data_IF_688322420752
#
_entry.id   IF_688322420752
#
_cell.length_a   1.000
_cell.length_b   1.000
_cell.length_c   1.000
_cell.angle_alpha   90.00
_cell.angle_beta   90.00
_cell.angle_gamma   90.00
#
_symmetry.space_group_name_H-M   'P 1'
#
loop_
_entity.id
_entity.type
_entity.pdbx_description
1 polymer ?
#
# COMPACT_ATOMS: atom_id res chain seq x y z
N UNK A 1 7.41 -12.11 10.66
CA UNK A 1 9.04 -12.13 11.11
C UNK A 1 9.26 -10.91 11.58
N UNK A 2 10.46 -11.03 12.88
CA UNK A 2 10.28 -9.39 14.32
C UNK A 2 11.11 -8.72 13.04
N UNK A 3 10.52 -7.72 12.59
CA UNK A 3 10.72 -6.77 11.64
C UNK A 3 12.01 -5.99 12.91
N UNK A 4 13.25 -5.83 12.05
CA UNK A 4 14.45 -5.22 12.43
C UNK A 4 14.18 -3.87 12.40
N UNK A 5 14.47 -2.75 12.91
CA UNK A 5 14.39 -1.37 13.01
C UNK A 5 15.33 -1.27 11.81
N UNK A 6 15.58 0.06 10.97
CA UNK A 6 15.88 0.04 10.09
C UNK A 6 17.94 0.96 10.59
N UNK A 7 18.89 0.59 10.09
CA UNK A 7 20.39 0.36 11.46
C UNK A 7 20.46 1.75 11.23
N UNK A 8 20.39 2.61 10.22
CA UNK A 8 20.83 4.13 10.33
C UNK A 8 19.61 5.28 10.79
N UNK A 9 18.47 4.83 11.21
CA UNK A 9 16.92 5.38 11.46
C UNK A 9 17.67 6.62 12.85
N UNK A 10 18.45 6.56 13.79
CA UNK A 10 18.36 7.59 14.24
C UNK A 10 19.62 8.56 14.19
N UNK A 11 20.04 8.27 13.12
CA UNK A 11 21.49 8.98 12.42
C UNK A 11 20.44 9.99 11.61
N UNK A 12 19.46 9.05 10.82
CA UNK A 12 18.78 9.96 9.91
C UNK A 12 17.75 10.95 10.41
N UNK A 13 17.32 10.59 11.40
CA UNK A 13 16.00 11.19 12.19
C UNK A 13 17.02 11.96 12.70
N UNK A 14 18.41 12.38 13.47
CA UNK A 14 18.67 13.23 13.90
C UNK A 14 18.94 14.30 12.47
N UNK A 15 19.60 13.98 11.29
CA UNK A 15 19.66 14.95 10.07
C UNK A 15 18.65 15.64 9.51
N UNK A 16 17.54 14.65 9.37
CA UNK A 16 16.17 15.55 9.38
C UNK A 16 16.19 16.46 10.39
N UNK A 17 15.84 16.35 11.69
CA UNK A 17 15.70 17.44 12.29
C UNK A 17 16.54 18.16 12.81
N UNK A 18 17.72 18.18 11.77
CA UNK A 18 18.53 19.36 11.91
C UNK A 18 18.82 20.16 11.10
N UNK A 19 18.47 19.68 10.15
CA UNK A 19 17.70 20.34 8.84
C UNK A 19 16.37 21.13 9.23
N UNK A 20 15.83 20.61 9.63
CA UNK A 20 13.95 21.59 9.80
C UNK A 20 13.66 22.58 10.68
N UNK A 21 15.18 22.01 12.01
CA UNK A 21 15.34 22.91 13.03
C UNK A 21 16.71 24.26 12.46
N UNK A 22 16.81 23.95 10.91
CA UNK A 22 18.29 24.66 10.43
C UNK A 22 17.42 25.94 9.87
N UNK A 23 16.25 25.40 9.18
CA UNK A 23 15.61 25.91 7.77
C UNK A 23 14.78 26.98 8.97
N UNK A 24 13.93 26.54 9.53
CA UNK A 24 12.97 26.91 10.66
C UNK A 24 13.94 28.24 12.04
N UNK A 25 15.23 28.15 11.84
CA UNK A 25 16.43 29.29 12.30
C UNK A 25 16.72 30.20 11.94
N UNK A 26 16.14 30.07 10.13
CA UNK A 26 16.23 31.18 8.98
C UNK A 26 15.31 32.56 9.48
N UNK A 27 13.87 32.07 9.85
CA UNK A 27 13.05 32.80 9.45
C UNK A 27 13.42 34.35 11.25
N UNK A 28 12.17 35.23 10.92
CA UNK A 28 12.45 35.92 11.74
C UNK A 28 11.45 35.24 13.20
N UNK A 29 11.70 35.87 14.70
CA UNK A 29 10.92 34.77 15.81
C UNK A 29 9.66 34.63 15.93
N UNK A 30 8.79 36.01 15.03
CA UNK A 30 7.35 35.51 15.02
C UNK A 30 6.91 34.64 14.01
N UNK A 31 7.61 34.79 12.72
CA UNK A 31 7.60 33.14 11.76
C UNK A 31 7.94 32.30 12.32
N UNK A 32 8.90 32.09 12.63
CA UNK A 32 9.35 30.52 13.98
C UNK A 32 8.39 30.34 14.38
N UNK A 33 7.75 30.98 15.40
CA UNK A 33 6.82 30.79 16.02
C UNK A 33 5.40 29.77 15.87
N UNK A 34 5.44 30.54 14.81
CA UNK A 34 3.81 30.04 13.58
C UNK A 34 4.50 28.77 12.57
N UNK A 35 5.91 29.16 12.31
CA UNK A 35 6.11 27.64 11.41
C UNK A 35 6.61 26.81 12.49
N UNK A 36 6.69 26.45 13.60
CA UNK A 36 7.02 25.59 14.63
C UNK A 36 5.60 24.90 14.92
N UNK A 37 4.45 25.83 15.48
CA UNK A 37 3.26 25.01 15.25
C UNK A 37 2.76 24.41 14.49
N UNK A 38 2.87 24.84 13.42
CA UNK A 38 2.41 24.28 11.81
C UNK A 38 3.37 23.14 11.67
N UNK A 39 4.67 22.74 11.59
CA UNK A 39 5.13 21.76 11.57
C UNK A 39 4.74 20.62 12.75
N UNK A 40 4.49 20.94 14.09
CA UNK A 40 3.62 20.27 15.07
C UNK A 40 2.75 19.66 14.96
N UNK A 41 1.67 20.51 14.78
CA UNK A 41 0.56 20.11 13.89
C UNK A 41 0.70 19.08 13.09
N UNK A 42 1.39 18.74 11.86
CA UNK A 42 1.43 17.86 11.08
C UNK A 42 2.02 17.01 11.27
N UNK A 43 3.21 16.75 12.16
CA UNK A 43 3.90 15.40 12.90
C UNK A 43 3.11 14.92 13.28
N UNK A 44 2.80 16.01 14.69
CA UNK A 44 1.41 14.75 15.56
C UNK A 44 0.38 14.23 15.29
N UNK A 45 -0.24 14.58 13.73
CA UNK A 45 -1.54 14.77 13.52
C UNK A 45 -0.83 13.24 12.67
N UNK A 46 0.03 13.41 11.52
CA UNK A 46 0.76 12.51 10.29
C UNK A 46 1.12 10.96 11.71
N UNK A 47 1.48 11.20 12.85
CA UNK A 47 2.00 10.43 13.47
C UNK A 47 0.89 9.69 14.19
N UNK A 48 -0.14 10.23 14.84
CA UNK A 48 -1.29 9.78 15.21
C UNK A 48 -2.26 9.03 14.41
N UNK A 49 -2.38 9.45 13.14
CA UNK A 49 -2.98 8.78 12.40
C UNK A 49 -2.25 7.75 11.38
N UNK A 50 -0.79 7.35 11.34
CA UNK A 50 -0.21 6.38 10.94
C UNK A 50 0.19 5.13 12.15
N UNK A 51 -0.21 5.82 13.43
CA UNK A 51 -0.60 5.01 14.26
C UNK A 51 -1.30 3.68 14.75
N UNK A 52 -2.45 5.10 14.35
CA UNK A 52 -3.70 4.89 14.65
C UNK A 52 -4.12 3.51 13.51
N UNK A 53 -3.93 3.35 12.23
CA UNK A 53 -4.12 2.56 11.16
C UNK A 53 -2.81 1.52 11.40
N UNK A 54 -2.47 1.54 12.38
CA UNK A 54 -1.17 -0.03 12.49
C UNK A 54 -2.22 -0.64 13.93
N UNK A 55 -2.64 0.15 14.01
CA UNK A 55 -2.99 -0.54 15.78
C UNK A 55 -4.60 -1.03 15.20
N UNK A 56 -5.20 -0.25 14.51
CA UNK A 56 -6.31 -1.28 13.94
C UNK A 56 -6.81 -1.98 12.69
N UNK A 57 -6.44 -1.67 12.04
CA UNK A 57 -5.79 -2.24 10.42
C UNK A 57 -4.67 -3.41 10.57
N UNK A 58 -3.68 -3.14 11.41
CA UNK A 58 -2.04 -4.02 11.41
C UNK A 58 -1.02 -3.20 10.22
N UNK A 59 -1.86 -2.43 9.49
CA UNK A 59 -0.73 -1.83 8.33
C UNK A 59 -0.78 0.06 8.83
N UNK A 60 0.90 0.44 8.24
CA UNK A 60 0.79 1.57 8.56
C UNK A 60 -0.11 2.48 7.42
N UNK A 61 0.19 3.55 7.53
CA UNK A 61 -0.41 4.85 6.65
C UNK A 61 0.11 4.22 5.26
N UNK A 62 -0.80 4.15 4.00
CA UNK A 62 -0.64 3.70 2.95
C UNK A 62 -1.82 4.46 2.04
N UNK A 63 -1.42 4.40 0.82
CA UNK A 63 -2.31 5.03 -0.30
C UNK A 63 -3.79 4.45 -0.14
N UNK A 64 -4.27 3.56 -0.03
CA UNK A 64 -5.43 2.72 0.16
C UNK A 64 -6.11 3.41 1.14
N UNK A 65 -5.22 3.37 2.54
CA UNK A 65 -5.85 4.28 3.54
C UNK A 65 -6.30 5.44 3.23
N UNK A 66 -5.78 6.51 2.70
CA UNK A 66 -5.85 7.32 1.96
C UNK A 66 -6.92 7.69 1.38
N UNK A 67 -7.15 6.88 0.60
CA UNK A 67 -8.25 6.92 -0.51
C UNK A 67 -9.53 6.70 0.28
N UNK A 68 -9.42 5.63 1.42
CA UNK A 68 -10.98 5.46 1.90
C UNK A 68 -11.18 6.53 2.48
N UNK A 69 -10.35 7.72 3.16
CA UNK A 69 -10.79 8.89 3.53
C UNK A 69 -11.18 9.80 3.08
N UNK A 70 -10.52 9.81 1.62
CA UNK A 70 -10.97 10.82 0.92
C UNK A 70 -12.67 10.39 -0.07
N UNK A 71 -12.83 9.28 -0.09
CA UNK A 71 -14.56 8.66 0.11
C UNK A 71 -15.25 8.86 0.96
N UNK A 72 -14.89 9.25 2.33
CA UNK A 72 -15.70 9.36 3.50
C UNK A 72 -16.51 10.45 3.70
N UNK A 73 -18.08 10.34 4.03
CA UNK A 73 -18.72 11.66 3.97
C UNK A 73 -18.33 11.94 5.37
N UNK A 74 -19.40 13.41 5.74
CA UNK A 74 -19.66 13.84 6.83
C UNK A 74 -20.16 13.06 7.94
N UNK A 75 -21.01 12.40 7.90
CA UNK A 75 -21.19 11.49 9.03
C UNK A 75 -20.52 10.19 9.33
N UNK A 76 -19.53 9.51 8.69
CA UNK A 76 -18.63 8.51 8.62
C UNK A 76 -17.46 9.20 9.27
N UNK A 77 -17.29 10.05 8.93
CA UNK A 77 -16.14 10.98 9.22
C UNK A 77 -16.22 11.40 11.32
N UNK A 78 -17.61 11.92 11.38
CA UNK A 78 -17.80 12.19 12.34
C UNK A 78 -17.76 11.13 13.34
N UNK A 79 -18.41 9.94 12.70
CA UNK A 79 -18.13 8.43 13.40
C UNK A 79 -17.01 7.98 13.73
N UNK A 80 -16.04 8.10 12.72
CA UNK A 80 -14.56 8.14 12.80
C UNK A 80 -13.68 9.14 13.42
N UNK A 81 -14.23 10.20 13.81
CA UNK A 81 -13.51 10.94 14.99
C UNK A 81 -13.84 10.78 16.16
N UNK A 82 -15.36 9.97 16.38
CA UNK A 82 -15.67 9.72 18.02
C UNK A 82 -14.95 8.38 18.56
N UNK A 83 -14.67 7.64 17.65
CA UNK A 83 -13.53 6.20 17.42
C UNK A 83 -12.36 6.99 18.06
N UNK A 84 -12.13 7.89 17.19
CA UNK A 84 -10.92 7.76 17.18
C UNK A 84 -10.44 8.39 18.79
N UNK A 85 -11.61 8.57 19.74
CA UNK A 85 -11.44 9.43 21.22
C UNK A 85 -12.10 8.38 22.32
N UNK A 86 -11.97 7.03 21.73
CA UNK A 86 -12.89 5.76 22.79
C UNK A 86 -11.53 5.60 23.80
N UNK A 87 -11.98 5.22 24.56
CA UNK A 87 -11.09 4.77 25.59
C UNK A 87 -10.14 3.68 25.12
N UNK A 88 -10.51 2.68 24.14
CA UNK A 88 -9.61 1.57 23.69
C UNK A 88 -8.21 2.46 22.93
N UNK A 89 -8.50 3.70 22.29
CA UNK A 89 -7.51 4.70 21.44
C UNK A 89 -6.87 5.27 22.65
N UNK A 90 -7.37 5.89 23.31
CA UNK A 90 -6.97 6.60 24.39
C UNK A 90 -5.25 5.59 25.04
N UNK A 91 -6.09 4.81 25.37
CA UNK A 91 -5.37 3.82 26.47
C UNK A 91 -4.31 3.10 25.28
N UNK A 92 -4.27 3.31 24.13
CA UNK A 92 -3.13 2.15 23.13
C UNK A 92 -2.01 2.99 22.65
N UNK A 93 -1.42 3.09 21.69
CA UNK A 93 0.13 3.73 21.04
C UNK A 93 -0.46 5.53 20.91
N UNK A 94 -1.58 5.18 20.15
CA UNK A 94 -2.36 6.40 19.72
C UNK A 94 -2.23 7.57 20.75
N UNK A 95 -2.55 7.01 22.18
CA UNK A 95 -3.10 7.92 23.15
C UNK A 95 -1.77 8.33 23.28
N UNK A 96 -0.22 7.62 23.68
CA UNK A 96 0.86 8.65 23.96
C UNK A 96 1.09 9.58 23.20
N UNK A 97 1.04 9.36 21.81
CA UNK A 97 1.33 10.46 20.82
C UNK A 97 0.56 11.64 20.93
N UNK A 98 -0.78 11.70 21.68
CA UNK A 98 -1.90 12.26 22.16
C UNK A 98 -1.50 13.07 23.71
N UNK A 99 -0.68 12.34 24.08
CA UNK A 99 -0.51 12.73 25.49
C UNK A 99 1.17 13.65 25.77
N UNK A 100 1.72 13.14 24.40
CA UNK A 100 3.23 13.77 24.47
C UNK A 100 2.57 15.36 23.55
N UNK A 101 1.74 15.35 22.70
CA UNK A 101 1.40 16.52 22.11
C UNK A 101 0.79 17.36 23.27
N UNK A 102 -0.08 16.99 24.04
CA UNK A 102 -0.67 17.48 25.58
C UNK A 102 0.70 18.38 25.80
N UNK A 103 1.34 17.68 26.22
CA UNK A 103 2.36 17.33 27.41
C UNK A 103 3.40 18.81 26.90
N UNK A 104 3.15 18.46 25.58
CA UNK A 104 3.74 20.22 24.78
C UNK A 104 3.13 21.19 24.78
N UNK A 105 2.09 20.91 24.64
CA UNK A 105 1.36 22.33 24.15
C UNK A 105 1.41 23.30 25.65
N UNK A 106 0.89 22.31 26.68
CA UNK A 106 1.29 22.85 28.15
C UNK A 106 2.58 23.30 28.53
N UNK A 107 3.77 22.89 28.37
CA UNK A 107 5.14 23.48 28.71
C UNK A 107 5.03 24.78 27.42
N UNK A 108 4.55 24.73 26.73
CA UNK A 108 4.98 25.96 25.46
C UNK A 108 3.72 27.16 26.37
N UNK A 109 2.67 27.00 26.85
CA UNK A 109 1.75 27.60 27.26
C UNK A 109 2.40 28.42 28.73
N UNK A 110 2.43 26.85 29.38
CA UNK A 110 3.09 27.73 31.18
C UNK A 110 4.73 27.62 31.35
N UNK A 111 5.17 27.89 30.26
CA UNK A 111 6.63 27.82 30.12
C UNK A 111 7.27 29.00 30.88
N UNK A 112 6.53 30.05 31.29
CA UNK A 112 7.02 31.43 32.14
C UNK A 112 7.12 30.70 33.38
N UNK A 113 5.95 29.93 33.98
CA UNK A 113 5.62 29.60 35.11
C UNK A 113 6.56 28.19 35.57
N UNK A 114 6.77 27.55 34.82
CA UNK A 114 7.66 26.26 34.40
C UNK A 114 9.24 26.89 35.06
N UNK A 115 9.64 28.20 34.56
CA UNK A 115 10.63 28.71 34.42
C UNK A 115 10.80 29.05 35.93
N UNK A 116 9.89 29.79 36.63
CA UNK A 116 9.93 30.35 37.55
C UNK A 116 9.56 29.62 39.02
N UNK A 117 8.61 28.23 38.58
CA UNK A 117 8.92 27.33 39.39
C UNK A 117 10.37 26.50 39.88
N UNK A 118 11.18 26.27 38.54
CA UNK A 118 11.80 25.57 39.06
C UNK A 118 13.18 26.43 39.56
N UNK A 119 13.00 27.69 38.97
CA UNK A 119 14.17 29.10 39.73
C UNK A 119 13.72 28.71 41.08
N UNK A 120 12.86 28.89 41.77
CA UNK A 120 12.04 28.88 43.10
C UNK A 120 12.86 27.47 43.65
N UNK A 121 12.70 26.42 42.97
CA UNK A 121 12.99 24.91 43.46
C UNK A 121 14.25 25.34 43.84
N UNK A 122 15.62 25.76 43.10
CA UNK A 122 16.42 25.90 43.24
C UNK A 122 16.95 26.43 44.28
N UNK A 123 15.99 27.58 44.10
CA UNK A 123 16.31 28.97 45.64
C UNK A 123 16.09 28.04 46.76
N UNK A 124 14.97 27.34 47.00
CA UNK A 124 14.36 27.06 48.02
C UNK A 124 15.26 25.41 48.70
N UNK A 125 16.04 24.77 47.79
CA UNK A 125 16.64 23.43 48.09
C UNK A 125 18.39 23.72 48.89
N UNK A 126 18.34 24.77 48.70
CA UNK A 126 19.52 25.75 49.54
C UNK A 126 21.08 24.72 49.08
N UNK A 127 20.50 24.09 48.00
CA UNK A 127 22.07 23.53 47.51
C UNK A 127 22.91 24.09 46.65
N UNK A 128 24.14 25.17 47.49
CA UNK A 128 24.61 26.52 47.04
C UNK A 128 25.47 25.72 45.98
N UNK A 129 26.16 24.30 46.54
CA UNK A 129 26.92 23.66 45.21
C UNK A 129 26.22 23.38 43.45
N UNK A 130 24.84 22.87 43.89
CA UNK A 130 23.89 22.10 43.15
C UNK A 130 23.12 23.40 42.38
N UNK A 131 23.22 24.80 43.01
CA UNK A 131 23.31 25.97 42.44
C UNK A 131 24.38 26.63 41.62
N UNK A 132 25.58 26.17 41.99
CA UNK A 132 26.48 26.74 41.11
C UNK A 132 26.67 26.20 40.02
N UNK A 133 26.35 24.71 40.04
CA UNK A 133 26.31 23.99 38.73
C UNK A 133 25.50 23.68 38.18
N UNK A 134 23.75 24.11 38.21
CA UNK A 134 22.81 24.47 37.74
C UNK A 134 22.71 25.65 36.89
N UNK A 135 22.95 26.83 37.33
CA UNK A 135 23.36 28.09 36.94
C UNK A 135 23.98 28.50 35.98
N UNK A 136 25.10 27.04 35.99
CA UNK A 136 26.48 26.94 34.89
C UNK A 136 25.59 26.67 33.49
N UNK A 137 24.41 26.08 33.62
CA UNK A 137 23.97 25.46 32.33
C UNK A 137 24.04 26.13 31.52
N UNK A 138 23.06 27.74 31.32
CA UNK A 138 22.77 28.61 30.49
C UNK A 138 23.88 29.37 30.07
N UNK A 139 25.10 29.25 31.19
CA UNK A 139 25.88 29.72 30.61
C UNK A 139 27.03 28.82 29.80
N UNK A 140 27.08 27.24 30.13
CA UNK A 140 27.93 26.30 29.18
C UNK A 140 26.88 26.42 28.02
N UNK A 141 25.52 26.86 27.80
CA UNK A 141 24.81 27.26 26.48
C UNK A 141 25.51 28.20 25.61
N UNK A 142 25.97 28.86 26.26
CA UNK A 142 26.33 30.69 25.85
C UNK A 142 27.93 29.90 25.04
N UNK A 143 28.46 29.22 26.17
CA UNK A 143 29.81 28.95 25.96
C UNK A 143 30.09 27.20 25.55
N UNK A 144 29.69 26.58 24.52
CA UNK A 144 29.68 25.69 23.90
C UNK A 144 30.90 25.05 23.78
N UNK A 145 31.48 24.05 24.64
CA UNK A 145 33.60 23.79 24.14
C UNK A 145 33.38 23.68 22.93
N UNK A 146 34.39 24.35 21.79
CA UNK A 146 34.64 23.53 20.72
C UNK A 146 35.08 22.30 19.93
N UNK A 147 34.78 21.83 21.27
CA UNK A 147 34.80 19.89 21.11
C UNK A 147 33.37 19.88 20.87
N UNK A 148 32.25 20.23 21.55
CA UNK A 148 30.79 19.72 21.71
C UNK A 148 30.32 20.21 20.23
N UNK A 149 31.23 21.50 19.47
CA UNK A 149 30.68 22.01 18.45
C UNK A 149 31.53 20.99 17.08
N UNK A 150 32.48 20.17 17.11
CA UNK A 150 33.00 19.21 16.58
C UNK A 150 32.24 18.09 16.53
N UNK A 151 32.02 17.53 17.24
CA UNK A 151 31.07 16.46 18.20
C UNK A 151 29.96 16.51 16.69
N UNK A 152 29.25 17.99 17.33
CA UNK A 152 27.87 17.45 16.20
C UNK A 152 27.95 17.61 14.89
N UNK A 153 28.93 18.32 14.77
CA UNK A 153 29.86 18.36 13.12
C UNK A 153 29.78 17.04 12.98
N UNK A 154 30.69 16.03 12.85
CA UNK A 154 31.05 14.91 13.01
C UNK A 154 30.01 14.27 12.74
N UNK A 155 28.96 14.04 14.12
CA UNK A 155 27.56 13.28 13.91
C UNK A 155 26.91 13.73 12.31
N UNK A 156 26.64 14.96 12.30
CA UNK A 156 25.82 15.47 11.08
C UNK A 156 26.49 14.93 9.90
N UNK A 157 27.71 15.04 9.48
CA UNK A 157 28.68 14.59 8.84
C UNK A 157 28.32 12.84 8.29
N UNK A 158 28.71 12.39 9.00
CA UNK A 158 28.47 10.66 9.37
C UNK A 158 26.80 10.72 9.16
N UNK A 159 26.30 11.09 9.48
CA UNK A 159 24.22 10.96 9.23
C UNK A 159 24.24 11.41 8.04
N UNK A 160 24.46 12.47 7.19
CA UNK A 160 24.65 12.79 5.48
C UNK A 160 25.55 11.63 5.19
N UNK A 161 26.06 11.10 5.25
CA UNK A 161 26.91 10.25 4.47
C UNK A 161 25.97 9.10 4.66
N UNK A 162 25.26 8.19 5.62
CA UNK A 162 24.56 6.87 5.72
C UNK A 162 23.25 7.38 5.00
N UNK A 163 22.95 8.45 5.55
CA UNK A 163 21.69 8.61 4.91
C UNK A 163 21.28 9.20 3.38
N UNK A 164 22.70 9.20 2.63
CA UNK A 164 22.30 10.09 1.25
C UNK A 164 21.76 8.58 0.36
N UNK A 165 22.08 7.63 0.29
CA UNK A 165 21.79 6.52 -0.32
C UNK A 165 20.21 6.14 -0.08
N UNK A 166 19.41 6.42 1.05
CA UNK A 166 17.88 6.48 1.94
C UNK A 166 17.47 8.13 1.09
N UNK A 167 17.95 8.65 0.89
CA UNK A 167 17.66 10.00 0.78
C UNK A 167 17.51 10.07 -0.89
N UNK A 168 18.29 9.24 -1.93
CA UNK A 168 18.40 9.64 -3.08
C UNK A 168 17.30 8.34 -3.63
N UNK A 169 17.53 7.44 -2.73
CA UNK A 169 16.11 6.49 -3.15
C UNK A 169 14.65 7.14 -3.02
N UNK A 170 14.26 7.64 -1.83
CA UNK A 170 12.94 8.49 -1.51
C UNK A 170 13.19 9.69 -2.45
N UNK A 171 13.70 10.60 -2.81
CA UNK A 171 13.65 11.24 -4.37
C UNK A 171 13.26 10.75 -5.44
N UNK A 172 14.08 9.47 -5.95
CA UNK A 172 13.67 8.62 -7.03
C UNK A 172 12.43 7.96 -6.71
N UNK A 173 11.97 8.16 -5.46
CA UNK A 173 10.40 6.85 -5.51
C UNK A 173 9.59 8.02 -5.47
N UNK A 174 9.55 9.65 -4.98
CA UNK A 174 8.53 10.79 -5.39
C UNK A 174 8.59 11.21 -6.68
N UNK A 175 9.50 10.45 -7.79
CA UNK A 175 9.76 11.33 -9.38
C UNK A 175 9.35 9.85 -9.83
N UNK A 176 9.23 8.56 -9.71
CA UNK A 176 8.75 7.70 -10.48
C UNK A 176 7.64 8.08 -11.03
N UNK A 177 8.04 7.68 -12.35
CA UNK A 177 6.10 8.27 -13.27
C UNK A 177 5.41 7.17 -13.46
N UNK A 178 6.16 5.60 -13.39
CA UNK A 178 5.09 4.24 -13.98
C UNK A 178 5.25 3.24 -12.30
N UNK A 179 4.38 2.88 -12.00
CA UNK A 179 3.77 1.86 -10.82
C UNK A 179 5.48 0.88 -10.77
N UNK A 180 5.98 0.50 -11.82
CA UNK A 180 6.90 -0.38 -11.61
C UNK A 180 8.12 0.49 -11.26
N UNK A 181 8.04 1.82 -11.79
CA UNK A 181 9.84 2.33 -10.99
C UNK A 181 9.58 2.34 -9.15
N UNK A 182 8.03 3.23 -8.75
CA UNK A 182 8.00 2.94 -7.75
C UNK A 182 7.85 1.16 -7.07
N UNK A 183 7.35 0.40 -7.38
CA UNK A 183 7.63 -0.90 -6.85
C UNK A 183 8.92 -1.35 -6.29
N UNK A 184 9.78 -0.53 -7.89
CA UNK A 184 11.44 -1.53 -7.91
C UNK A 184 11.78 -0.83 -6.87
N UNK A 185 11.13 0.22 -6.12
CA UNK A 185 12.41 1.12 -4.98
C UNK A 185 11.61 0.94 -3.91
N UNK A 186 10.71 0.27 -3.80
CA UNK A 186 9.82 0.04 -2.23
C UNK A 186 9.91 -1.13 -2.33
N UNK A 187 10.81 -2.20 -2.98
CA UNK A 187 11.08 -3.78 -2.91
C UNK A 187 12.55 -3.64 -2.60
N UNK A 188 13.05 -2.79 -3.15
CA UNK A 188 14.36 -2.35 -2.40
C UNK A 188 15.22 -2.89 -1.13
N UNK A 189 15.92 -3.61 -0.97
CA UNK A 189 16.36 -4.19 0.66
C UNK A 189 17.26 -3.51 1.09
N UNK A 190 17.91 -2.70 0.44
CA UNK A 190 19.31 -1.52 0.71
C UNK A 190 18.82 -0.26 1.19
N UNK A 191 17.28 -0.29 1.65
CA UNK A 191 17.02 1.39 1.85
C UNK A 191 15.70 1.39 2.51
N UNK A 192 14.91 2.30 3.30
CA UNK A 192 14.18 2.38 4.22
C UNK A 192 13.06 3.74 3.73
N UNK A 193 12.99 3.85 2.65
CA UNK A 193 12.75 5.13 2.19
C UNK A 193 11.39 5.40 2.90
N UNK A 194 10.26 4.59 3.54
CA UNK A 194 8.93 5.16 4.17
C UNK A 194 9.05 4.97 5.75
N UNK A 195 10.54 5.34 6.31
CA UNK A 195 10.57 4.87 7.64
C UNK A 195 9.79 6.21 8.96
N UNK A 196 9.63 7.62 8.37
CA UNK A 196 8.91 8.05 8.74
C UNK A 196 7.49 8.33 8.56
N UNK A 197 6.37 8.69 9.11
CA UNK A 197 4.70 8.79 9.10
C UNK A 197 4.54 9.83 7.75
N UNK A 198 5.49 11.25 7.89
CA UNK A 198 5.47 11.96 7.34
C UNK A 198 5.69 11.53 5.85
N UNK A 199 6.73 10.92 5.91
CA UNK A 199 7.10 10.32 4.22
C UNK A 199 6.15 9.02 3.98
N UNK A 200 5.38 8.53 4.42
CA UNK A 200 4.48 7.70 4.30
C UNK A 200 3.38 8.57 3.58
N UNK A 201 2.64 9.34 4.42
CA UNK A 201 1.57 10.58 4.00
C UNK A 201 2.25 11.37 2.81
N UNK A 202 3.13 11.98 1.98
CA UNK A 202 3.39 11.87 0.59
C UNK A 202 3.44 11.27 0.05
N UNK A 203 3.89 10.05 0.42
CA UNK A 203 3.79 8.67 -1.13
C UNK A 203 2.37 8.53 -1.33
N UNK A 204 1.88 8.57 0.00
CA UNK A 204 0.40 7.93 -0.03
C UNK A 204 -0.58 8.96 -1.06
N UNK A 205 -0.15 10.24 -1.09
CA UNK A 205 -0.74 11.56 -1.77
C UNK A 205 -0.36 11.10 -3.48
N UNK A 206 1.27 10.86 -3.46
CA UNK A 206 1.86 10.87 -4.83
C UNK A 206 1.17 9.70 -5.72
N UNK A 207 1.13 8.32 -4.86
CA UNK A 207 0.66 7.15 -5.06
C UNK A 207 -1.08 7.54 -5.76
N UNK A 208 -1.90 7.51 -5.03
CA UNK A 208 -3.25 8.18 -5.60
C UNK A 208 -3.22 9.05 -6.63
N UNK A 209 -2.48 10.37 -6.74
CA UNK A 209 -2.37 11.31 -8.20
C UNK A 209 -1.88 10.39 -9.30
N UNK A 210 -0.80 9.36 -8.61
CA UNK A 210 -0.24 8.45 -10.23
C UNK A 210 -0.99 7.07 -10.58
N UNK A 211 -2.06 6.78 -9.81
CA UNK A 211 -3.43 6.00 -10.04
C UNK A 211 -4.53 6.68 -10.58
N UNK A 212 -4.82 8.15 -10.32
CA UNK A 212 -5.83 8.54 -10.64
C UNK A 212 -5.41 8.83 -12.30
N UNK A 213 -4.33 9.46 -12.04
CA UNK A 213 -3.66 10.23 -14.24
C UNK A 213 -4.00 8.37 -15.03
N UNK A 214 -3.50 7.24 -14.51
CA UNK A 214 -3.32 6.32 -15.54
C UNK A 214 -5.02 5.77 -15.64
N UNK A 215 -5.60 5.62 -14.28
CA UNK A 215 -7.31 5.77 -14.80
C UNK A 215 -7.86 6.85 -15.98
N UNK A 216 -7.35 7.55 -15.78
CA UNK A 216 -7.23 9.05 -16.74
C UNK A 216 -6.91 8.40 -18.53
N UNK A 217 -5.67 7.87 -18.29
CA UNK A 217 -5.32 7.50 -19.49
C UNK A 217 -6.10 6.29 -20.22
N UNK A 218 -6.36 5.20 -19.21
CA UNK A 218 -7.32 4.20 -19.66
C UNK A 218 -8.78 4.56 -19.55
N UNK A 219 -9.30 5.23 -19.27
CA UNK A 219 -10.53 6.01 -20.19
C UNK A 219 -10.48 6.27 -21.58
N UNK A 220 -9.63 7.63 -21.19
CA UNK A 220 -8.99 7.78 -22.49
C UNK A 220 -8.98 7.06 -23.69
N UNK A 221 -8.07 5.54 -23.68
CA UNK A 221 -7.29 4.87 -24.38
C UNK A 221 -8.96 4.52 -25.16
N UNK A 222 -9.81 3.72 -23.81
CA UNK A 222 -11.12 3.52 -24.49
C UNK A 222 -11.86 3.61 -25.27
N UNK A 223 -11.78 5.40 -25.14
CA UNK A 223 -12.86 6.26 -25.79
C UNK A 223 -12.12 6.22 -27.54
N UNK A 224 -10.45 6.08 -27.47
CA UNK A 224 -10.10 6.33 -29.04
C UNK A 224 -10.33 4.75 -29.30
N UNK A 225 -10.93 3.73 -29.37
CA UNK A 225 -10.15 2.04 -29.52
C UNK A 225 -11.63 1.91 -30.86
N UNK A 226 -11.35 2.08 -31.67
CA UNK A 226 -12.31 1.48 -33.45
C UNK A 226 -12.17 -0.13 -33.44
N UNK A 227 -12.95 -0.92 -33.57
CA UNK A 227 -12.87 -2.00 -34.10
C UNK A 227 -13.56 -2.26 -35.63
N UNK A 228 -12.82 -2.37 -36.56
CA UNK A 228 -13.53 -2.13 -37.94
C UNK A 228 -14.60 -3.35 -38.11
N UNK A 229 -14.04 -4.58 -37.72
CA UNK A 229 -14.64 -5.70 -38.29
C UNK A 229 -14.75 -7.11 -37.33
N UNK A 230 -15.33 -8.15 -36.83
CA UNK A 230 -14.95 -9.16 -35.96
C UNK A 230 -15.34 -10.12 -37.08
N UNK A 231 -14.13 -11.49 -36.60
CA UNK A 231 -14.79 -12.43 -37.46
C UNK A 231 -15.78 -13.47 -36.71
N UNK A 232 -15.97 -13.16 -35.44
CA UNK A 232 -16.71 -14.50 -34.47
C UNK A 232 -16.76 -15.69 -34.52
N UNK A 233 -15.24 -15.91 -34.92
CA UNK A 233 -15.27 -17.61 -34.65
C UNK A 233 -15.07 -17.84 -33.81
N UNK A 234 -15.14 -17.54 -32.57
CA UNK A 234 -15.79 -18.20 -30.97
C UNK A 234 -16.65 -17.29 -30.49
N UNK A 235 -17.97 -17.42 -30.53
CA UNK A 235 -19.13 -16.77 -30.49
C UNK A 235 -19.22 -17.29 -28.69
N UNK A 236 -18.63 -18.04 -28.40
CA UNK A 236 -18.38 -18.31 -26.81
C UNK A 236 -17.07 -18.21 -26.68
N UNK A 237 -16.60 -17.35 -25.44
CA UNK A 237 -14.99 -17.23 -25.10
C UNK A 237 -15.17 -17.53 -23.17
N UNK A 238 -14.86 -18.21 -22.77
CA UNK A 238 -14.78 -18.30 -21.26
C UNK A 238 -12.87 -18.31 -21.12
N UNK A 239 -12.35 -17.48 -20.43
CA UNK A 239 -11.84 -16.83 -19.60
C UNK A 239 -11.34 -17.13 -18.24
N UNK A 240 -10.69 -18.13 -17.71
CA UNK A 240 -10.43 -18.28 -16.49
C UNK A 240 -9.10 -17.77 -16.22
N UNK A 241 -8.99 -17.08 -14.77
CA UNK A 241 -7.81 -16.75 -14.44
C UNK A 241 -7.70 -16.93 -12.99
N UNK A 242 -6.24 -17.89 -12.64
CA UNK A 242 -6.39 -18.46 -11.69
C UNK A 242 -5.45 -17.53 -10.35
N UNK A 243 -5.39 -17.76 -9.31
CA UNK A 243 -4.23 -16.77 -8.55
C UNK A 243 -3.60 -17.82 -7.79
N UNK A 244 -2.12 -17.44 -7.42
CA UNK A 244 -0.87 -18.03 -6.79
C UNK A 244 -0.75 -19.57 -7.53
N UNK A 245 -0.93 -19.78 -8.38
CA UNK A 245 -1.22 -21.10 -9.21
C UNK A 245 1.09 -21.46 -9.54
N UNK A 246 1.20 -22.15 -9.28
CA UNK A 246 2.93 -22.68 -8.83
C UNK A 246 2.91 -23.83 -10.01
N UNK A 247 3.63 -23.51 -11.00
CA UNK A 247 3.82 -24.86 -11.82
C UNK A 247 4.71 -25.61 -11.55
N UNK A 248 5.18 -25.25 -10.58
CA UNK A 248 6.17 -26.53 -10.01
C UNK A 248 5.22 -27.68 -8.67
N UNK A 249 4.37 -26.83 -8.88
CA UNK A 249 3.66 -28.28 -7.73
C UNK A 249 2.51 -28.38 -8.28
N UNK A 250 2.31 -28.71 -9.68
CA UNK A 250 1.39 -28.93 -10.63
C UNK A 250 1.61 -30.43 -11.09
N UNK A 251 1.37 -31.26 -10.96
CA UNK A 251 1.01 -33.01 -11.62
C UNK A 251 1.41 -32.69 -13.28
N UNK A 252 0.92 -32.07 -13.98
CA UNK A 252 0.74 -31.86 -15.52
C UNK A 252 1.70 -31.13 -15.72
N UNK A 253 2.65 -30.41 -15.20
CA UNK A 253 3.82 -30.14 -14.82
C UNK A 253 5.21 -31.00 -15.10
N UNK A 254 4.96 -31.93 -14.43
CA UNK A 254 6.03 -32.99 -13.81
C UNK A 254 5.92 -32.88 -12.44
N UNK A 255 5.20 -31.97 -11.57
CA UNK A 255 5.36 -32.38 -9.93
C UNK A 255 4.92 -34.20 -10.08
N UNK A 256 5.50 -34.30 -8.57
CA UNK A 256 5.50 -36.04 -7.68
C UNK A 256 3.89 -36.77 -7.49
N UNK A 257 2.84 -35.20 -7.00
CA UNK A 257 2.33 -35.94 -6.02
C UNK A 257 0.44 -35.33 -7.38
N UNK A 258 -0.36 -36.19 -7.13
CA UNK A 258 -1.32 -36.07 -7.85
C UNK A 258 -2.28 -34.43 -7.79
N UNK A 259 -1.60 -33.74 -7.82
CA UNK A 259 -2.00 -32.14 -7.79
C UNK A 259 -3.30 -31.62 -8.27
N UNK A 260 -2.82 -31.96 -9.70
CA UNK A 260 -3.93 -32.18 -10.65
C UNK A 260 -4.03 -32.70 -12.07
N UNK A 261 -5.07 -34.10 -11.60
CA UNK A 261 -5.20 -35.19 -12.01
C UNK A 261 -6.44 -34.58 -13.28
N UNK A 262 -7.34 -34.00 -13.02
CA UNK A 262 -8.31 -33.62 -13.98
C UNK A 262 -7.76 -33.20 -15.08
N UNK A 263 -6.68 -32.35 -15.01
CA UNK A 263 -5.88 -31.12 -16.24
C UNK A 263 -4.99 -32.25 -16.99
N UNK A 264 -4.73 -32.99 -15.98
CA UNK A 264 -3.65 -34.64 -16.77
C UNK A 264 -4.56 -35.42 -17.82
N UNK A 265 -5.67 -36.19 -16.81
CA UNK A 265 -6.78 -36.60 -17.71
C UNK A 265 -7.32 -35.88 -18.96
N UNK A 266 -7.70 -34.39 -19.00
CA UNK A 266 -7.79 -33.61 -20.07
C UNK A 266 -6.88 -33.57 -21.19
N UNK A 267 -5.45 -33.41 -20.37
CA UNK A 267 -4.31 -33.18 -22.13
C UNK A 267 -4.15 -34.78 -22.71
N UNK A 268 -3.79 -36.15 -21.37
CA UNK A 268 -4.18 -37.25 -21.99
C UNK A 268 -5.24 -37.48 -23.45
N UNK A 269 -6.64 -36.83 -22.98
CA UNK A 269 -7.49 -36.60 -24.24
C UNK A 269 -7.62 -36.16 -24.91
N UNK A 270 -6.72 -35.04 -25.21
CA UNK A 270 -6.99 -33.87 -26.26
C UNK A 270 -7.43 -32.71 -26.19
N UNK A 271 -8.53 -33.10 -24.81
CA UNK A 271 -9.29 -31.44 -25.10
C UNK A 271 -8.96 -30.49 -24.07
N UNK A 272 -7.50 -30.75 -23.72
CA UNK A 272 -6.56 -29.78 -22.90
C UNK A 272 -5.19 -29.27 -23.93
N UNK A 273 -4.76 -28.24 -24.26
CA UNK A 273 -3.43 -27.91 -25.01
C UNK A 273 -2.60 -27.40 -23.74
N UNK A 274 -1.49 -28.15 -23.33
CA UNK A 274 -0.75 -27.09 -22.09
C UNK A 274 0.54 -26.49 -23.25
N UNK A 275 0.66 -25.15 -22.36
CA UNK A 275 1.84 -24.38 -22.98
C UNK A 275 3.03 -24.23 -21.67
N UNK A 276 4.04 -24.96 -22.38
CA UNK A 276 5.14 -25.15 -21.58
C UNK A 276 6.15 -23.69 -20.96
N UNK A 277 6.11 -22.35 -21.84
CA UNK A 277 6.63 -21.67 -21.83
C UNK A 277 6.46 -20.28 -21.56
N UNK A 278 5.56 -20.56 -20.36
CA UNK A 278 4.24 -19.15 -19.67
C UNK A 278 5.22 -18.35 -18.62
N UNK A 279 5.52 -17.73 -18.33
CA UNK A 279 5.73 -16.79 -17.47
C UNK A 279 4.77 -15.47 -17.31
N UNK A 280 4.58 -15.18 -15.85
CA UNK A 280 4.04 -13.90 -15.47
C UNK A 280 4.93 -13.05 -15.41
N UNK A 281 4.29 -11.80 -16.02
CA UNK A 281 5.28 -10.53 -15.79
C UNK A 281 5.42 -10.02 -14.63
N UNK A 282 4.80 -10.67 -13.30
CA UNK A 282 5.00 -10.27 -11.92
C UNK A 282 4.51 -11.20 -11.13
N UNK A 283 4.78 -10.59 -9.47
CA UNK A 283 4.32 -11.56 -8.68
C UNK A 283 2.68 -10.82 -7.47
N UNK A 284 2.09 -9.96 -7.97
CA UNK A 284 1.18 -9.35 -7.47
C UNK A 284 -0.13 -9.05 -8.31
N UNK A 285 -0.91 -9.67 -8.19
CA UNK A 285 -2.56 -9.83 -8.57
C UNK A 285 -2.46 -8.86 -9.50
N UNK A 286 -2.50 -7.59 -8.88
CA UNK A 286 -3.09 -6.02 -9.74
C UNK A 286 -2.04 -5.56 -10.93
N UNK A 287 -0.90 -5.87 -10.65
CA UNK A 287 0.08 -5.63 -11.78
C UNK A 287 0.11 -6.25 -12.62
N UNK A 288 -0.19 -7.93 -12.83
CA UNK A 288 -0.31 -8.76 -13.28
C UNK A 288 -1.80 -8.15 -14.27
N UNK A 289 -2.89 -8.03 -13.35
CA UNK A 289 -3.99 -7.45 -14.28
C UNK A 289 -3.86 -6.43 -15.05
N UNK A 290 -2.94 -5.24 -14.49
CA UNK A 290 -2.80 -4.13 -15.45
C UNK A 290 -2.00 -4.66 -16.84
N UNK A 291 -0.95 -5.62 -16.63
CA UNK A 291 0.05 -5.53 -17.89
C UNK A 291 -0.74 -7.45 -18.56
N UNK A 292 -1.69 -7.74 -18.09
CA UNK A 292 -2.29 -9.04 -19.23
C UNK A 292 -3.63 -8.54 -19.91
N UNK A 293 -4.01 -7.41 -19.06
CA UNK A 293 -5.42 -7.02 -19.61
C UNK A 293 -5.10 -5.88 -20.69
N UNK A 294 -3.98 -5.06 -20.56
CA UNK A 294 -3.60 -4.04 -21.64
C UNK A 294 -3.25 -4.59 -22.83
N UNK A 295 -3.78 -3.84 -23.57
CA UNK A 295 -3.32 -4.11 -25.23
C UNK A 295 -1.89 -4.05 -25.93
N UNK A 296 -1.07 -3.49 -24.77
CA UNK A 296 0.46 -2.96 -24.53
C UNK A 296 1.30 -4.40 -24.37
N UNK A 297 2.24 -4.43 -25.25
CA UNK A 297 3.23 -5.64 -25.46
C UNK A 297 4.56 -4.84 -24.35
N UNK A 298 4.66 -5.88 -23.57
CA UNK A 298 6.06 -5.25 -22.63
C UNK A 298 7.46 -5.03 -23.76
N UNK A 299 8.23 -3.87 -23.81
CA UNK A 299 9.19 -3.97 -24.41
C UNK A 299 8.69 -2.49 -25.65
N UNK A 300 7.49 -2.67 -25.90
CA UNK A 300 6.87 -1.51 -26.93
C UNK A 300 7.07 -0.20 -25.79
N UNK A 301 6.58 1.52 -26.76
CA UNK A 301 6.82 2.46 -26.45
C UNK A 301 5.92 2.85 -26.01
N UNK A 302 5.75 3.22 -24.60
CA UNK A 302 4.65 3.81 -23.94
C UNK A 302 3.96 3.06 -22.87
N UNK A 303 3.51 2.99 -21.62
CA UNK A 303 2.68 2.06 -20.40
C UNK A 303 1.76 1.48 -20.83
N UNK A 304 1.74 0.50 -19.80
CA UNK A 304 0.30 -0.21 -19.88
C UNK A 304 -1.24 0.43 -19.84
N UNK A 305 -1.25 1.64 -19.71
CA UNK A 305 -2.68 2.46 -19.41
C UNK A 305 -2.20 3.67 -20.43
N UNK A 306 -1.52 3.31 -21.68
CA UNK A 306 -1.81 4.67 -22.63
C UNK A 306 -2.37 3.43 -23.62
N UNK A 307 -3.06 2.05 -23.58
CA UNK A 307 -3.34 1.20 -24.44
C UNK A 307 -4.53 0.63 -23.79
N UNK A 308 -5.58 0.61 -24.38
CA UNK A 308 -6.95 -0.07 -24.39
C UNK A 308 -6.56 -1.83 -23.99
N UNK A 309 -7.78 -1.80 -22.45
CA UNK A 309 -7.55 -3.57 -22.32
C UNK A 309 -8.33 -4.00 -23.27
N UNK A 310 -8.55 -5.20 -23.08
CA UNK A 310 -8.97 -6.07 -24.03
C UNK A 310 -10.22 -6.29 -23.60
N UNK A 311 -10.54 -6.18 -22.76
CA UNK A 311 -12.25 -6.52 -22.41
C UNK A 311 -13.21 -5.61 -23.59
N UNK A 312 -12.78 -4.00 -23.22
CA UNK A 312 -13.77 -2.84 -24.02
C UNK A 312 -13.23 -3.25 -25.56
N UNK A 313 -12.04 -3.72 -26.17
CA UNK A 313 -12.09 -4.46 -27.51
C UNK A 313 -12.97 -5.36 -27.72
N UNK A 314 -13.39 -6.17 -27.11
CA UNK A 314 -14.08 -7.00 -26.84
C UNK A 314 -15.85 -6.65 -26.80
N UNK A 315 -16.15 -5.97 -26.02
CA UNK A 315 -17.28 -5.20 -26.08
C UNK A 315 -17.32 -4.29 -27.41
N UNK A 316 -16.40 -3.36 -28.14
CA UNK A 316 -16.81 -2.90 -29.42
C UNK A 316 -16.62 -3.75 -30.27
N UNK A 317 -16.16 -4.61 -30.16
CA UNK A 317 -16.27 -6.04 -31.60
C UNK A 317 -17.37 -6.49 -31.35
N UNK A 318 -18.84 -5.83 -30.53
CA UNK A 318 -19.88 -6.41 -30.35
C UNK A 318 -20.11 -7.72 -29.60
N UNK A 319 -19.37 -8.41 -28.62
CA UNK A 319 -19.48 -9.42 -27.80
C UNK A 319 -20.28 -8.39 -25.85
N UNK A 320 -20.96 -9.44 -25.62
CA UNK A 320 -21.18 -9.16 -24.11
C UNK A 320 -20.43 -9.93 -23.00
N UNK A 321 -20.10 -8.28 -22.54
CA UNK A 321 -18.77 -8.90 -21.61
C UNK A 321 -18.77 -8.92 -20.20
N UNK A 322 -18.65 -10.61 -19.70
CA UNK A 322 -19.08 -11.01 -18.31
C UNK A 322 -17.67 -11.10 -17.36
N UNK A 323 -17.40 -10.27 -16.32
CA UNK A 323 -16.41 -9.81 -14.99
C UNK A 323 -16.54 -10.65 -14.22
N UNK A 324 -16.39 -12.22 -13.79
CA UNK A 324 -17.14 -12.70 -12.34
C UNK A 324 -15.99 -12.84 -11.41
N UNK A 325 -15.77 -12.64 -10.42
CA UNK A 325 -14.30 -12.55 -8.97
C UNK A 325 -14.43 -12.57 -7.99
N UNK A 326 -13.43 -13.87 -7.32
CA UNK A 326 -13.77 -13.68 -6.16
C UNK A 326 -12.68 -13.07 -5.19
N UNK A 327 -12.76 -11.92 -5.57
CA UNK A 327 -11.24 -11.07 -5.20
C UNK A 327 -11.25 -9.58 -5.86
N UNK A 328 -11.23 -8.68 -5.40
CA UNK A 328 -11.27 -7.38 -5.68
C UNK A 328 -12.71 -6.35 -5.89
N UNK A 329 -13.67 -6.89 -5.33
CA UNK A 329 -14.76 -6.48 -5.34
C UNK A 329 -15.19 -5.14 -4.73
N UNK A 330 -15.48 -4.09 -4.77
CA UNK A 330 -15.64 -2.60 -4.43
C UNK A 330 -15.63 -2.26 -3.11
N UNK A 331 -16.49 -3.76 -2.04
CA UNK A 331 -17.15 -3.99 -1.00
C UNK A 331 -16.15 -5.08 -0.36
N UNK A 332 -15.11 -5.40 -0.84
CA UNK A 332 -14.14 -6.24 0.34
C UNK A 332 -13.78 -5.82 0.96
N UNK A 333 -13.71 -6.79 2.01
CA UNK A 333 -13.43 -5.87 3.35
C UNK A 333 -11.48 -6.37 3.43
N UNK A 334 -10.85 -7.25 2.21
CA UNK A 334 -9.75 -7.25 2.64
C UNK A 334 -8.84 -6.23 1.90
N UNK A 335 -7.88 -5.48 2.41
CA UNK A 335 -7.40 -4.23 1.64
C UNK A 335 -6.43 -4.60 0.46
N UNK A 336 -6.58 -4.01 -0.88
CA UNK A 336 -6.22 -4.68 -2.01
C UNK A 336 -4.70 -3.61 -1.55
N UNK A 337 -3.72 -4.98 -1.43
CA UNK A 337 -2.02 -4.02 -1.62
C UNK A 337 -2.05 -3.66 -2.65
N UNK A 338 -2.54 -3.06 -3.53
CA UNK A 338 -1.93 -2.05 -4.82
C UNK A 338 -1.78 -0.91 -4.06
N UNK A 339 -0.09 -0.04 -4.09
CA UNK A 339 0.46 0.72 -4.16
C UNK A 339 -0.06 2.32 -4.54
N UNK A 340 -1.22 2.05 -5.58
CA UNK A 340 -2.03 2.59 -6.90
C UNK A 340 -3.33 3.29 -5.79
N UNK A 341 -3.61 2.07 -4.69
CA UNK A 341 -4.87 2.56 -3.63
C UNK A 341 -6.23 2.05 -3.96
N UNK A 342 -6.09 0.85 -4.57
CA UNK A 342 -7.09 -0.12 -4.77
C UNK A 342 -6.83 -0.35 -6.23
N UNK A 343 -8.41 -1.59 -6.55
CA UNK A 343 -8.15 -2.22 -7.52
C UNK A 343 -8.81 -1.60 -8.63
N UNK A 344 -7.72 -1.21 -9.77
CA UNK A 344 -8.40 -0.09 -11.17
C UNK A 344 -9.55 -0.54 -11.47
N UNK A 345 -9.66 -1.51 -11.99
CA UNK A 345 -11.32 -2.02 -12.23
C UNK A 345 -12.25 -1.76 -11.40
N UNK A 346 -12.15 -1.27 -10.00
CA UNK A 346 -13.17 -1.03 -9.48
C UNK A 346 -13.71 0.37 -9.55
N UNK A 347 -13.10 0.96 -10.39
CA UNK A 347 -13.38 2.31 -10.49
C UNK A 347 -14.99 2.39 -11.34
N UNK A 348 -15.86 2.79 -11.27
CA UNK A 348 -17.05 3.28 -11.28
C UNK A 348 -16.98 3.25 -13.40
N UNK A 349 -16.38 4.27 -13.75
CA UNK A 349 -16.21 4.71 -14.99
C UNK A 349 -15.89 3.56 -16.27
N UNK A 350 -14.41 3.39 -15.60
CA UNK A 350 -13.53 2.38 -16.20
C UNK A 350 -14.30 1.00 -15.81
N UNK A 351 -14.73 0.23 -15.35
CA UNK A 351 -15.51 -0.78 -15.12
C UNK A 351 -16.32 -0.41 -16.00
N UNK A 352 -17.60 0.47 -16.15
CA UNK A 352 -18.61 0.38 -17.40
C UNK A 352 -17.73 0.24 -18.81
N UNK A 353 -16.63 0.99 -18.73
CA UNK A 353 -16.20 0.65 -20.31
C UNK A 353 -15.93 -1.03 -20.79
N UNK A 354 -15.40 -1.42 -19.38
CA UNK A 354 -14.93 -2.75 -19.55
C UNK A 354 -15.94 -3.95 -19.68
N UNK A 355 -17.05 -3.53 -18.74
CA UNK A 355 -17.63 -4.96 -19.03
C UNK A 355 -18.80 -4.49 -18.71
N UNK A 356 -20.09 -5.59 -19.24
CA UNK A 356 -21.46 -5.38 -19.13
C UNK A 356 -22.41 -5.53 -18.26
N UNK A 357 -21.59 -7.15 -17.42
CA UNK A 357 -22.31 -7.59 -16.30
C UNK A 357 -20.80 -8.15 -15.03
N UNK A 358 -20.92 -7.60 -13.94
CA UNK A 358 -20.17 -8.30 -12.85
C UNK A 358 -20.90 -8.79 -11.82
N UNK A 359 -20.44 -9.47 -10.69
CA UNK A 359 -21.12 -10.28 -9.87
C UNK A 359 -21.22 -9.20 -8.60
N UNK A 360 -21.47 -9.08 -7.64
CA UNK A 360 -21.83 -8.30 -6.37
C UNK A 360 -21.13 -9.36 -5.25
N UNK A 361 -21.14 -10.20 -5.17
CA UNK A 361 -20.65 -10.99 -4.18
C UNK A 361 -19.42 -11.68 -3.70
N UNK A 362 -18.52 -12.08 -2.78
CA UNK A 362 -17.49 -12.84 -2.63
C UNK A 362 -18.03 -14.10 -2.03
N UNK A 363 -17.02 -15.08 -1.94
CA UNK A 363 -17.47 -16.79 -1.73
C UNK A 363 -16.36 -17.14 -0.76
N UNK A 364 -16.36 -17.67 0.54
CA UNK A 364 -15.73 -18.50 1.00
C UNK A 364 -14.60 -18.87 -0.37
N UNK A 365 -15.59 -19.45 -1.12
CA UNK A 365 -15.05 -20.96 -2.35
C UNK A 365 -15.37 -20.54 -3.45
N UNK A 366 -14.36 -20.57 -4.51
CA UNK A 366 -14.43 -20.14 -5.84
C UNK A 366 -16.01 -20.73 -6.60
N UNK A 367 -16.39 -21.72 -5.73
CA UNK A 367 -17.74 -22.69 -6.26
C UNK A 367 -19.00 -22.07 -6.39
N UNK A 368 -18.83 -21.11 -5.52
CA UNK A 368 -19.55 -19.82 -5.46
C UNK A 368 -19.48 -18.99 -6.46
N UNK A 369 -18.76 -18.48 -7.36
CA UNK A 369 -18.34 -17.81 -9.02
C UNK A 369 -19.17 -18.47 -9.87
N UNK A 370 -19.82 -19.51 -9.82
CA UNK A 370 -20.38 -20.98 -10.57
C UNK A 370 -22.24 -20.67 -10.31
N UNK A 371 -22.20 -20.53 -9.07
CA UNK A 371 -23.69 -19.91 -8.87
C UNK A 371 -23.98 -18.90 -9.02
N UNK A 372 -22.98 -17.50 -9.00
CA UNK A 372 -23.20 -16.09 -9.55
C UNK A 372 -23.74 -16.71 -10.92
N UNK A 373 -22.92 -16.84 -11.84
CA UNK A 373 -22.98 -17.48 -13.20
C UNK A 373 -24.66 -17.96 -13.23
N UNK A 374 -25.06 -19.07 -12.70
CA UNK A 374 -26.18 -19.88 -13.02
C UNK A 374 -27.14 -19.39 -12.63
N UNK A 375 -27.25 -18.36 -11.44
CA UNK A 375 -28.48 -18.05 -10.68
C UNK A 375 -28.77 -16.35 -11.24
N UNK A 376 -27.88 -15.87 -11.48
CA UNK A 376 -28.57 -14.50 -12.40
C UNK A 376 -27.83 -13.92 -14.07
N UNK A 377 -26.14 -14.12 -14.22
CA UNK A 377 -25.06 -13.66 -14.90
C UNK A 377 -25.77 -14.52 -16.44
N UNK A 378 -25.97 -15.78 -16.05
CA UNK A 378 -26.09 -16.83 -17.65
C UNK A 378 -27.50 -15.91 -18.10
N UNK A 379 -28.54 -15.38 -17.44
CA UNK A 379 -29.54 -14.63 -18.48
C UNK A 379 -28.94 -13.67 -18.98
N UNK A 380 -28.18 -13.16 -19.22
CA UNK A 380 -27.72 -11.56 -19.23
C UNK A 380 -26.86 -11.89 -20.95
N UNK A 381 -26.82 -13.63 -21.48
CA UNK A 381 -25.49 -13.76 -22.37
C UNK A 381 -26.66 -13.67 -23.45
N UNK A 382 -25.68 -12.99 -24.20
CA UNK A 382 -26.01 -13.08 -26.30
C UNK A 382 -25.32 -14.12 -26.85
N UNK A 383 -25.94 -13.35 -28.62
CA UNK A 383 -25.27 -14.25 -29.30
C UNK A 383 -23.67 -14.29 -29.51
N UNK A 384 -23.35 -13.33 -28.88
CA UNK A 384 -21.57 -13.15 -28.61
C UNK A 384 -21.05 -12.73 -26.95
N UNK A 385 -20.44 -14.04 -26.65
CA UNK A 385 -19.68 -13.66 -25.21
C UNK A 385 -18.73 -14.17 -24.69
N UNK A 386 -17.95 -13.48 -23.95
CA UNK A 386 -16.83 -13.24 -23.12
C UNK A 386 -16.85 -12.87 -22.02
N UNK A 387 -16.78 -14.35 -21.39
CA UNK A 387 -17.26 -14.41 -19.50
C UNK A 387 -15.99 -14.81 -18.82
N UNK A 388 -15.64 -13.88 -18.14
CA UNK A 388 -14.12 -13.82 -17.32
C UNK A 388 -14.48 -14.23 -16.01
N UNK A 389 -13.77 -15.59 -15.93
CA UNK A 389 -13.65 -16.28 -13.98
C UNK A 389 -12.61 -15.72 -13.67
N UNK A 390 -12.16 -14.83 -12.51
CA UNK A 390 -11.27 -14.66 -11.47
C UNK A 390 -11.48 -15.12 -10.24
N UNK A 391 -10.44 -16.21 -10.10
CA UNK A 391 -10.94 -17.19 -8.31
C UNK A 391 -9.74 -16.80 -7.75
N UNK A 392 -10.30 -16.99 -6.41
CA UNK A 392 -9.27 -17.00 -5.36
C UNK A 392 -8.03 -18.03 -5.02
N UNK A 393 -8.79 -18.63 -6.37
CA UNK A 393 -7.15 -19.86 -6.46
C UNK A 393 -6.73 -20.33 -5.61
N UNK A 394 -5.75 -20.30 -5.10
CA UNK A 394 -4.47 -20.61 -4.41
C UNK A 394 -3.93 -19.76 -3.17
N UNK A 395 -4.80 -18.61 -3.31
CA UNK A 395 -4.14 -17.42 -2.37
C UNK A 395 -3.75 -18.02 -0.84
N UNK A 396 -2.52 -17.17 -0.26
CA UNK A 396 -2.15 -17.67 1.16
C UNK A 396 -3.30 -17.93 2.09
N UNK A 397 -2.86 -18.62 2.90
CA UNK A 397 -3.82 -19.44 3.85
C UNK A 397 -4.76 -20.76 3.02
N UNK A 398 -3.89 -21.43 2.42
CA UNK A 398 -4.37 -22.47 1.32
C UNK A 398 -5.44 -23.89 2.05
N UNK A 399 -5.34 -23.47 3.68
CA UNK A 399 -6.69 -24.42 4.15
C UNK A 399 -7.59 -23.72 3.85
N UNK A 400 -7.89 -22.48 4.16
CA UNK A 400 -9.40 -22.05 3.39
C UNK A 400 -9.71 -22.29 1.72
N UNK A 401 -9.07 -22.78 1.49
CA UNK A 401 -9.31 -22.59 -0.44
C UNK A 401 -10.51 -24.11 -0.98
N UNK A 402 -10.46 -25.25 0.25
CA UNK A 402 -11.14 -26.43 -0.07
C UNK A 402 -11.94 -26.69 0.73
N UNK A 403 -12.79 -27.30 0.89
CA UNK A 403 -13.54 -28.15 2.01
C UNK A 403 -12.72 -28.82 2.70
N UNK A 404 -12.97 -29.25 3.84
CA UNK A 404 -11.72 -30.14 4.59
C UNK A 404 -11.69 -32.28 4.40
N UNK A 405 -13.47 -31.90 3.73
CA UNK A 405 -13.71 -33.53 3.34
C UNK A 405 -12.75 -33.56 1.75
N UNK A 406 -12.23 -32.77 1.20
CA UNK A 406 -11.80 -32.38 0.07
C UNK A 406 -10.12 -32.73 -0.21
N UNK A 407 -9.44 -32.91 0.92
CA UNK A 407 -8.14 -32.51 1.35
C UNK A 407 -7.46 -33.71 0.77
N UNK A 408 -6.38 -33.43 -0.34
CA UNK A 408 -5.77 -35.31 -0.06
C UNK A 408 -4.55 -35.85 0.25
N UNK A 409 -3.65 -33.90 0.47
CA UNK A 409 -2.25 -34.27 0.87
C UNK A 409 -2.13 -33.66 2.34
N UNK A 410 -1.61 -34.72 3.18
CA UNK A 410 -1.39 -33.90 4.70
C UNK A 410 0.38 -33.95 4.84
N UNK A 411 0.62 -33.18 5.43
CA UNK A 411 2.59 -33.07 6.06
C UNK A 411 3.49 -34.33 5.75
N UNK A 412 2.54 -35.59 6.30
CA UNK A 412 3.20 -36.52 6.03
C UNK A 412 3.10 -37.32 4.56
N UNK A 413 2.41 -36.68 4.06
CA UNK A 413 2.19 -37.06 2.35
C UNK A 413 3.88 -36.57 2.00
N UNK A 414 4.42 -35.47 2.29
CA UNK A 414 5.37 -34.81 2.15
C UNK A 414 7.04 -35.43 2.34
N UNK A 415 6.61 -36.11 3.59
CA UNK A 415 7.77 -37.03 4.44
C UNK A 415 8.38 -37.76 3.78
N UNK A 416 7.19 -38.70 2.89
CA UNK A 416 7.36 -39.78 2.39
C UNK A 416 8.41 -40.17 0.96
N UNK A 417 8.29 -38.46 0.34
CA UNK A 417 8.41 -38.88 -0.65
C UNK A 417 9.67 -37.78 -0.63
N UNK A 418 10.43 -37.34 0.31
CA UNK A 418 11.90 -36.58 -0.35
C UNK A 418 12.85 -37.94 -0.07
#
# INVERSE_FOLDING_TARGET
>A
AKGTLYDNLFLELFVDLYVVCAVVAIFPKKVRLGLRAVLYLILYSTAAADTYCYVNFGSTLNPSMLMLVGETNSSEASSFLSALISAEVLFSSVGWILLLALIQILIAIFRKQLIKLYVFFITVLELASVKKRLMAIPRMTAAMPASFGILCLIILITGCCTSWHNKMAYHKLMNGRTIGEVEHILTGKDHAVLYLPIYRLQFSIYANQLAAHQITQLIHAAHEVKVDSCSYRSPNIVLIIGESFGRHHSQQYGYFMDTTPQQVALEKSRKLTKFTDVVTCWNLTSFVFKNMLSTHVVGEKGEWCDYPLFPEVFRKAGYNVTFITNEFLPQAKEAVYDFSGGFFLNNPELSKLQFDHRNTQLHDLDDGLLKDYDDSLKNFQKEHNLTIFHLMGQHVNYKLRYRTKQGRFWASSYEDKR
#
